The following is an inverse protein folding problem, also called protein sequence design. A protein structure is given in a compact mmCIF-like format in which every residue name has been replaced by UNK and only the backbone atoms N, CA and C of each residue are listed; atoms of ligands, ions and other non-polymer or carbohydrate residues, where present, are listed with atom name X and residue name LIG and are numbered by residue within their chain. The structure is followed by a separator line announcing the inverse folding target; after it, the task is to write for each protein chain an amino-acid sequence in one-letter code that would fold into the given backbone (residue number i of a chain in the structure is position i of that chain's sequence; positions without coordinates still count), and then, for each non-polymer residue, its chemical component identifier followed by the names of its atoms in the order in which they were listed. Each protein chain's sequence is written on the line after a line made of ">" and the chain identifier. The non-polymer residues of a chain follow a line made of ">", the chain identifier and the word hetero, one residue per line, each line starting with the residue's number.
data_IF_302017669305
#
_entry.id   IF_302017669305
#
_cell.length_a   1.000
_cell.length_b   1.000
_cell.length_c   1.000
_cell.angle_alpha   90.00
_cell.angle_beta   90.00
_cell.angle_gamma   90.00
#
_symmetry.space_group_name_H-M   'P 1'
#
loop_
_entity.id
_entity.type
_entity.pdbx_description
1 polymer ?
#
# COMPACT_ATOMS: atom_id res chain seq x y z
N UNK A 1 3.27 1.02 -5.20
CA UNK A 1 2.15 1.66 -5.20
C UNK A 1 1.48 2.20 -7.05
N UNK A 2 2.64 3.29 -6.92
CA UNK A 2 2.37 4.31 -8.32
C UNK A 2 1.85 3.48 -9.33
N UNK A 3 3.42 2.04 -10.06
CA UNK A 3 3.32 1.33 -11.00
C UNK A 3 1.65 0.43 -11.06
N UNK A 4 1.41 0.08 -9.74
CA UNK A 4 -0.20 -0.19 -9.20
C UNK A 4 -0.85 0.22 -9.49
N UNK A 5 -1.39 2.04 -9.64
CA UNK A 5 -1.67 2.79 -9.58
C UNK A 5 -2.00 3.40 -11.31
N UNK A 6 -0.95 3.00 -12.08
CA UNK A 6 -0.83 2.98 -13.18
C UNK A 6 -1.69 1.94 -13.71
N UNK A 7 -1.62 1.07 -13.46
CA UNK A 7 -2.12 -0.38 -14.35
C UNK A 7 -3.34 0.13 -14.06
N UNK A 8 -4.44 0.49 -12.79
CA UNK A 8 -5.65 0.92 -12.66
C UNK A 8 -6.01 1.81 -13.54
N UNK A 9 -5.36 3.44 -14.05
CA UNK A 9 -5.47 4.27 -15.13
C UNK A 9 -5.58 3.34 -16.27
N UNK A 10 -5.08 2.39 -16.55
CA UNK A 10 -5.32 1.80 -18.03
C UNK A 10 -6.21 0.93 -17.94
N UNK A 11 -6.52 0.10 -16.79
CA UNK A 11 -8.04 -0.66 -16.57
C UNK A 11 -9.50 0.34 -16.81
N UNK A 12 -9.34 1.22 -15.97
CA UNK A 12 -10.05 1.99 -16.24
C UNK A 12 -10.88 2.79 -17.37
N UNK A 13 -9.81 3.30 -17.91
CA UNK A 13 -9.76 3.98 -19.53
C UNK A 13 -10.30 3.10 -20.10
N UNK A 14 -10.08 1.91 -20.38
CA UNK A 14 -10.44 0.59 -21.15
C UNK A 14 -12.00 0.08 -20.34
N UNK A 15 -12.42 -0.16 -19.62
CA UNK A 15 -13.17 0.04 -18.94
C UNK A 15 -14.53 1.11 -19.05
N UNK A 16 -14.14 2.43 -19.04
CA UNK A 16 -15.14 3.71 -19.73
C UNK A 16 -15.13 3.93 -21.24
N UNK A 17 -13.96 3.72 -22.18
CA UNK A 17 -14.16 3.07 -23.72
C UNK A 17 -15.30 1.97 -23.90
N UNK A 18 -14.96 0.84 -23.25
CA UNK A 18 -16.04 0.02 -23.51
C UNK A 18 -17.53 0.29 -22.97
N UNK A 19 -17.86 1.39 -22.96
CA UNK A 19 -19.12 1.31 -21.74
C UNK A 19 -19.33 0.89 -20.48
N UNK A 20 -18.12 -0.17 -20.18
CA UNK A 20 -18.39 -0.92 -18.71
C UNK A 20 -17.85 -0.06 -17.37
N UNK A 21 -19.10 0.87 -17.26
CA UNK A 21 -18.28 1.41 -16.12
C UNK A 21 -18.59 0.53 -15.06
N UNK A 22 -18.88 -0.53 -14.46
CA UNK A 22 -18.70 -1.52 -13.63
C UNK A 22 -17.33 -2.28 -13.67
N UNK A 23 -16.82 -2.35 -14.43
CA UNK A 23 -15.77 -2.64 -14.33
C UNK A 23 -14.45 -1.46 -13.91
N UNK A 24 -14.81 -0.76 -14.65
CA UNK A 24 -14.20 0.56 -13.99
C UNK A 24 -14.41 0.96 -12.14
N UNK A 25 -15.15 0.70 -11.89
CA UNK A 25 -16.08 0.68 -10.29
C UNK A 25 -14.83 -0.37 -10.01
N UNK A 26 -15.28 -1.28 -10.26
CA UNK A 26 -14.80 -2.53 -9.39
C UNK A 26 -13.08 -2.55 -9.28
N UNK A 27 -12.92 -1.90 -10.37
CA UNK A 27 -11.16 -2.13 -10.19
C UNK A 27 -10.64 -0.91 -9.25
N UNK A 28 -11.29 0.26 -9.39
CA UNK A 28 -11.26 1.70 -8.08
C UNK A 28 -11.23 1.07 -7.17
N UNK A 29 -12.31 -0.13 -6.98
CA UNK A 29 -12.96 -0.13 -5.64
C UNK A 29 -11.86 -1.21 -5.24
N UNK A 30 -11.75 -1.68 -5.87
CA UNK A 30 -10.42 -3.16 -5.44
C UNK A 30 -8.68 -2.47 -4.69
N UNK A 31 -8.39 -1.36 -5.69
CA UNK A 31 -7.40 -0.91 -5.58
C UNK A 31 -7.20 -0.45 -4.21
N UNK A 32 -8.38 0.48 -4.17
CA UNK A 32 -8.45 1.86 -3.57
C UNK A 32 -8.45 0.98 -1.96
N UNK A 33 -9.30 -0.07 -1.50
CA UNK A 33 -9.52 -0.35 -0.64
C UNK A 33 -8.76 -1.46 0.05
N UNK A 34 -8.78 -2.68 -1.40
CA UNK A 34 -7.88 -3.62 -0.85
C UNK A 34 -6.27 -3.59 -1.16
N UNK A 35 -6.06 -2.86 -1.80
CA UNK A 35 -4.15 -2.75 -1.69
C UNK A 35 -3.90 -0.79 -1.37
N UNK A 36 -4.77 0.17 -1.65
CA UNK A 36 -4.12 1.76 -1.12
C UNK A 36 -4.34 1.55 0.43
N UNK A 37 -5.48 1.32 1.01
CA UNK A 37 -6.24 1.52 2.28
C UNK A 37 -5.37 0.42 3.20
N UNK A 38 -5.81 -0.41 3.27
CA UNK A 38 -5.46 -1.88 3.76
C UNK A 38 -3.89 -2.28 4.14
N UNK A 39 -3.55 -1.71 2.60
CA UNK A 39 -1.56 -2.01 3.06
C UNK A 39 -0.75 -0.76 2.61
N UNK A 40 -1.18 0.27 1.59
CA UNK A 40 -0.03 0.83 1.93
C UNK A 40 -0.40 2.14 2.44
N UNK A 41 -1.59 2.78 2.83
CA UNK A 41 -1.78 3.46 3.90
C UNK A 41 -1.09 3.36 5.43
N UNK A 42 -0.93 1.77 6.00
CA UNK A 42 -0.91 1.53 7.01
C UNK A 42 0.85 1.61 6.72
N UNK A 43 1.59 1.21 5.42
CA UNK A 43 3.07 0.98 5.45
C UNK A 43 3.47 2.10 5.75
N UNK A 44 2.76 3.37 4.80
CA UNK A 44 3.74 4.39 4.76
C UNK A 44 3.20 5.39 6.05
N UNK A 45 2.59 5.25 6.93
CA UNK A 45 2.07 6.05 8.64
C UNK A 45 3.15 6.10 8.95
N UNK A 46 4.23 5.91 9.24
CA UNK A 46 4.94 5.87 9.84
C UNK A 46 6.23 6.70 9.18
N UNK A 47 5.95 6.69 7.95
CA UNK A 47 7.25 7.36 7.16
C UNK A 47 6.49 8.92 6.98
N UNK A 48 5.88 8.84 6.46
CA UNK A 48 4.40 9.99 6.72
C UNK A 48 4.57 10.89 7.55
N UNK A 49 4.08 10.43 8.99
CA UNK A 49 4.15 10.78 9.90
C UNK A 49 5.59 11.22 10.62
N UNK A 50 6.61 10.63 10.65
CA UNK A 50 8.02 10.48 10.87
C UNK A 50 8.20 10.92 12.30
N UNK A 51 7.68 10.97 13.38
CA UNK A 51 7.63 11.26 14.58
C UNK A 51 8.78 11.12 15.27
N UNK A 52 9.02 9.74 14.95
CA UNK A 52 10.39 9.50 15.83
C UNK A 52 11.44 9.87 14.99
N UNK A 53 11.21 10.54 13.75
CA UNK A 53 12.67 10.70 13.14
C UNK A 53 13.74 9.60 12.34
N UNK A 54 12.89 8.26 11.91
CA UNK A 54 13.43 7.27 11.57
C UNK A 54 13.51 7.41 10.17
N UNK A 55 13.09 8.06 9.58
CA UNK A 55 12.88 8.67 7.91
C UNK A 55 13.76 9.61 7.56
N UNK A 56 14.54 9.44 6.51
CA UNK A 56 14.97 11.28 6.32
C UNK A 56 13.64 11.73 5.83
N UNK A 57 14.21 13.23 5.79
CA UNK A 57 12.93 14.36 5.14
C UNK A 57 12.64 13.86 3.74
N UNK A 58 13.60 13.60 2.66
CA UNK A 58 13.25 13.44 1.30
C UNK A 58 12.29 12.41 1.07
N UNK A 59 12.17 11.06 2.31
CA UNK A 59 11.45 9.92 2.16
C UNK A 59 10.45 10.06 2.57
N UNK A 60 10.24 10.94 3.73
CA UNK A 60 8.86 11.37 4.20
C UNK A 60 8.16 12.51 3.02
N UNK A 61 8.88 13.34 2.57
CA UNK A 61 8.11 14.32 1.27
C UNK A 61 7.38 12.97 -0.07
N UNK A 62 8.21 12.56 0.09
CA UNK A 62 8.14 11.08 -1.21
C UNK A 62 6.75 10.34 -0.87
N UNK A 63 6.82 9.80 0.59
CA UNK A 63 5.57 9.52 1.33
C UNK A 63 3.98 10.42 0.77
N UNK A 64 3.94 11.75 1.18
CA UNK A 64 2.93 13.04 0.81
C UNK A 64 2.69 12.97 -0.53
N UNK A 65 3.80 13.09 -1.48
CA UNK A 65 3.79 13.32 -2.78
C UNK A 65 3.14 11.61 -3.02
N UNK A 66 3.44 10.48 -2.94
CA UNK A 66 3.19 9.35 -3.28
C UNK A 66 1.07 9.35 -2.29
N UNK A 67 0.83 9.74 -1.41
CA UNK A 67 -0.51 9.62 -0.44
C UNK A 67 -1.08 10.95 -1.36
N UNK A 68 -0.79 12.26 -1.76
CA UNK A 68 -1.78 12.95 -2.98
C UNK A 68 -1.90 12.51 -4.09
N UNK A 69 -1.14 11.57 -4.83
CA UNK A 69 -1.39 11.05 -5.98
C UNK A 69 -1.92 10.08 -6.03
N UNK A 70 -1.92 9.49 -5.60
CA UNK A 70 -3.09 8.25 -5.53
C UNK A 70 -4.08 8.94 -5.38
N UNK A 71 -4.36 9.42 -4.09
CA UNK A 71 -5.77 10.11 -4.12
C UNK A 71 -6.14 11.03 -5.05
N UNK A 72 -5.36 11.84 -5.59
CA UNK A 72 -6.19 12.43 -6.94
C UNK A 72 -6.64 12.31 -7.73
N UNK A 73 -5.99 10.81 -8.07
CA UNK A 73 -6.22 10.05 -9.66
C UNK A 73 -7.50 8.81 -9.00
N UNK A 74 -7.42 8.83 -8.09
CA UNK A 74 -8.87 8.01 -7.31
C UNK A 74 -9.88 8.81 -7.18
N UNK A 75 -9.76 9.90 -6.88
CA UNK A 75 -10.76 10.80 -7.37
C UNK A 75 -11.16 11.31 -8.67
N UNK A 76 -10.19 11.28 -9.56
CA UNK A 76 -10.67 11.67 -11.16
C UNK A 76 -11.15 10.46 -11.92
N UNK A 77 -10.81 9.19 -11.55
CA UNK A 77 -10.90 7.92 -11.96
C UNK A 77 -12.31 7.84 -11.71
N UNK A 78 -12.67 8.31 -10.36
CA UNK A 78 -14.11 7.58 -9.51
C UNK A 78 -15.16 8.71 -9.51
N UNK A 79 -15.00 10.14 -10.32
CA UNK A 79 -15.62 11.16 -10.95
C UNK A 79 -16.57 10.99 -11.65
N UNK A 80 -16.84 9.79 -12.73
CA UNK A 80 -17.50 9.70 -13.90
C UNK A 80 -19.03 8.72 -13.31
N UNK A 81 -18.46 8.03 -11.67
CA UNK A 81 -19.30 7.18 -11.20
C UNK A 81 -20.00 7.89 -9.65
N UNK A 82 -18.99 8.73 -9.19
CA UNK A 82 -19.54 8.71 -7.65
C UNK A 82 -19.19 10.63 -8.02
N UNK A 83 -19.57 11.59 -8.53
CA UNK A 83 -19.57 12.87 -8.48
C UNK A 83 -19.65 13.51 -7.52
N UNK A 84 -20.36 13.91 -6.77
CA UNK A 84 -20.49 14.56 -5.97
C UNK A 84 -19.64 14.31 -4.68
N UNK A 85 -19.08 13.67 -4.20
CA UNK A 85 -18.39 13.47 -2.81
C UNK A 85 -16.85 13.39 -3.85
N UNK A 86 -16.52 13.38 -4.90
CA UNK A 86 -15.67 13.33 -5.05
C UNK A 86 -15.23 14.67 -5.86
N UNK A 87 -16.53 15.50 -6.58
CA UNK A 87 -16.26 17.19 -5.95
C UNK A 87 -16.18 17.66 -4.86
N UNK A 88 -16.72 17.13 -3.86
CA UNK A 88 -16.22 18.16 -2.67
C UNK A 88 -14.89 17.84 -2.07
N UNK A 89 -14.31 16.46 -1.79
CA UNK A 89 -13.18 15.90 -1.48
C UNK A 89 -12.08 17.09 -2.62
N UNK A 90 -12.20 17.04 -4.00
CA UNK A 90 -11.67 17.79 -4.71
C UNK A 90 -10.93 19.27 -4.40
N UNK A 91 -12.74 20.28 -4.26
CA UNK A 91 -12.25 21.37 -4.07
C UNK A 91 -11.41 22.00 -2.84
N UNK A 92 -11.76 20.58 -1.52
CA UNK A 92 -11.04 20.92 -0.70
C UNK A 92 -9.81 21.12 -0.72
N UNK A 93 -8.91 20.00 -1.61
CA UNK A 93 -7.95 19.46 -1.43
C UNK A 93 -6.95 19.74 -2.45
N UNK A 94 -7.47 20.22 -4.01
CA UNK A 94 -6.99 20.31 -4.86
C UNK A 94 -6.75 21.59 -5.61
N UNK A 95 -8.15 21.84 -5.86
CA UNK A 95 -8.39 22.81 -7.01
C UNK A 95 -9.63 23.56 -6.40
N UNK A 96 -9.86 24.97 -7.06
CA UNK A 96 -11.31 25.57 -6.80
C UNK A 96 -12.21 25.50 -8.09
N UNK A 97 -11.47 24.73 -8.71
CA UNK A 97 -12.09 24.21 -9.95
C UNK A 97 -12.80 22.66 -9.64
N UNK A 98 -13.76 22.66 -10.43
CA UNK A 98 -14.48 21.49 -10.63
C UNK A 98 -13.64 20.34 -11.33
N UNK A 99 -13.68 19.22 -10.71
CA UNK A 99 -13.13 17.92 -11.09
C UNK A 99 -13.32 17.40 -12.23
N UNK A 100 -14.84 17.92 -12.10
CA UNK A 100 -15.17 17.58 -13.55
C UNK A 100 -14.55 18.13 -15.03
N UNK A 101 -14.49 19.28 -14.73
CA UNK A 101 -13.84 20.04 -15.82
C UNK A 101 -11.89 19.10 -16.25
N UNK A 102 -11.70 18.93 -15.33
CA UNK A 102 -10.20 18.52 -15.20
C UNK A 102 -9.84 17.34 -16.53
N UNK A 103 -8.76 17.04 -17.13
CA UNK A 103 -8.09 16.34 -17.57
C UNK A 103 -8.31 14.56 -17.02
N UNK A 104 -9.12 13.11 -17.49
CA UNK A 104 -8.89 11.96 -17.21
C UNK A 104 -7.51 12.14 -17.01
N UNK A 105 -7.39 10.95 -16.15
CA UNK A 105 -5.68 10.26 -16.01
C UNK A 105 -5.36 9.83 -17.43
N UNK A 106 -3.90 9.47 -17.28
CA UNK A 106 -3.45 8.72 -18.10
C UNK A 106 -2.00 7.86 -17.39
N UNK A 107 -1.91 7.36 -18.72
CA UNK A 107 -0.61 6.34 -17.89
C UNK A 107 0.65 7.24 -18.45
N UNK A 108 1.39 6.49 -17.25
CA UNK A 108 2.80 7.15 -17.02
C UNK A 108 3.70 6.23 -17.31
N UNK A 109 4.94 6.34 -18.28
CA UNK A 109 6.10 5.70 -18.45
C UNK A 109 6.91 5.48 -17.58
N UNK A 110 6.90 6.55 -16.61
CA UNK A 110 7.96 6.73 -15.59
C UNK A 110 7.43 5.90 -14.38
N UNK A 111 5.99 5.35 -13.94
CA UNK A 111 5.67 4.25 -13.40
C UNK A 111 5.32 3.27 -13.28
N UNK A 112 5.99 2.78 -14.70
CA UNK A 112 6.22 1.39 -15.33
C UNK A 112 6.94 1.23 -14.64
N UNK A 113 7.09 -0.27 -13.80
CA UNK A 113 7.96 -0.51 -12.79
C UNK A 113 8.14 -2.19 -12.38
N UNK A 114 8.67 -3.15 -12.53
CA UNK A 114 8.40 -4.46 -12.20
C UNK A 114 8.57 -4.48 -10.69
N UNK A 115 8.54 -3.19 -9.60
CA UNK A 115 8.13 -3.33 -8.28
C UNK A 115 6.78 -3.63 -8.19
N UNK A 116 5.94 -3.42 -8.88
CA UNK A 116 4.73 -4.20 -8.63
C UNK A 116 4.98 -5.72 -7.99
N UNK A 117 5.21 -6.44 -9.31
CA UNK A 117 5.56 -7.66 -9.26
C UNK A 117 5.58 -8.31 -7.81
N UNK A 118 5.98 -7.73 -6.66
CA UNK A 118 6.25 -8.01 -5.41
C UNK A 118 5.02 -7.31 -4.43
N UNK A 119 3.98 -7.10 -4.83
CA UNK A 119 2.99 -6.38 -4.38
C UNK A 119 2.36 -7.64 -3.36
N UNK A 120 1.97 -8.79 -4.69
CA UNK A 120 1.18 -10.05 -3.43
C UNK A 120 2.34 -10.61 -2.77
N UNK A 121 3.29 -10.66 -2.43
CA UNK A 121 4.06 -10.88 -1.56
C UNK A 121 4.31 -9.99 -0.36
N UNK A 122 4.08 -8.51 -0.76
CA UNK A 122 4.30 -7.65 0.27
C UNK A 122 3.09 -7.60 1.16
N UNK A 123 1.65 -7.93 0.36
CA UNK A 123 0.36 -8.12 0.85
C UNK A 123 0.59 -9.45 1.57
N UNK A 124 0.79 -10.13 1.51
CA UNK A 124 0.87 -11.93 1.87
C UNK A 124 1.61 -11.31 3.12
N UNK A 125 2.59 -11.06 3.18
CA UNK A 125 3.63 -10.62 4.85
C UNK A 125 2.90 -9.80 5.49
N UNK A 126 2.26 -8.54 5.42
CA UNK A 126 1.52 -7.98 6.46
C UNK A 126 0.22 -8.70 6.50
N UNK A 127 -0.53 -9.54 5.84
CA UNK A 127 -1.76 -10.29 6.36
C UNK A 127 -0.73 -11.74 7.00
N UNK A 128 -0.24 -12.18 6.83
CA UNK A 128 1.05 -13.09 7.67
C UNK A 128 1.11 -12.58 9.33
N UNK A 129 1.68 -11.44 9.14
CA UNK A 129 2.12 -10.68 10.16
C UNK A 129 0.79 -10.18 11.58
N UNK A 130 0.12 -9.87 10.66
CA UNK A 130 -1.16 -9.28 11.68
C UNK A 130 -2.09 -10.77 12.09
N UNK A 131 -2.54 -11.51 11.22
CA UNK A 131 -3.07 -12.75 11.50
C UNK A 131 -2.15 -13.15 12.62
N UNK A 132 -0.59 -13.46 12.66
CA UNK A 132 -0.09 -13.81 13.50
C UNK A 132 -0.70 -13.10 15.16
N UNK A 133 -0.55 -11.48 15.18
CA UNK A 133 -0.77 -10.92 16.50
C UNK A 133 -1.89 -11.26 16.46
N UNK A 134 -3.32 -11.24 15.82
CA UNK A 134 -4.53 -11.26 16.41
C UNK A 134 -4.20 -13.18 17.25
N UNK A 135 -4.09 -14.11 16.54
CA UNK A 135 -3.79 -15.60 17.28
C UNK A 135 -2.70 -15.46 18.40
N UNK A 136 -2.08 -15.19 19.09
CA UNK A 136 -1.44 -14.44 19.77
C UNK A 136 -2.17 -13.25 20.34
N UNK A 137 -3.23 -12.83 20.78
CA UNK A 137 -3.94 -11.47 21.09
C UNK A 137 -2.48 -10.58 21.42
N UNK A 138 -2.05 -10.24 20.28
CA UNK A 138 -1.26 -9.37 20.48
C UNK A 138 -1.94 -7.63 19.68
N UNK A 139 -1.95 -6.67 20.12
CA UNK A 139 -2.26 -5.81 19.65
C UNK A 139 -1.29 -5.32 18.12
N UNK A 140 -1.87 -5.07 16.97
CA UNK A 140 -1.70 -4.70 15.52
C UNK A 140 -0.55 -3.32 15.67
N UNK A 141 -0.27 -2.43 16.85
CA UNK A 141 0.47 -1.66 17.44
C UNK A 141 1.62 -2.08 17.90
N UNK A 142 0.88 -3.16 19.08
CA UNK A 142 2.27 -3.70 19.89
C UNK A 142 3.79 -4.17 19.24
N UNK A 143 4.51 -3.98 19.47
CA UNK A 143 5.59 -4.13 19.13
C UNK A 143 5.74 -5.96 19.33
N UNK A 144 6.60 -6.36 18.39
CA UNK A 144 7.19 -7.99 17.97
C UNK A 144 7.97 -8.41 19.01
N UNK A 145 8.92 -8.08 20.45
CA UNK A 145 9.89 -8.52 21.12
C UNK A 145 9.79 -9.70 21.65
N UNK A 146 11.40 -10.41 21.52
CA UNK A 146 11.69 -11.71 21.84
C UNK A 146 11.33 -12.70 20.63
N UNK A 147 10.93 -12.01 19.25
CA UNK A 147 11.07 -12.94 18.24
C UNK A 147 11.80 -12.38 16.77
N UNK A 148 12.07 -13.69 16.10
CA UNK A 148 12.88 -13.08 14.84
C UNK A 148 11.36 -13.49 14.04
N UNK A 149 11.23 -12.46 13.34
CA UNK A 149 10.28 -12.45 11.82
C UNK A 149 11.32 -12.89 10.89
N UNK A 150 10.94 -13.67 9.91
CA UNK A 150 11.75 -14.03 8.72
C UNK A 150 11.25 -13.21 7.51
N UNK A 151 11.38 -12.82 6.54
CA UNK A 151 10.65 -12.38 5.07
C UNK A 151 11.34 -12.83 4.37
N UNK A 152 10.64 -13.25 2.85
CA UNK A 152 11.19 -13.15 1.55
C UNK A 152 12.20 -12.17 0.89
N UNK A 153 13.70 -12.60 0.51
CA UNK A 153 14.67 -11.76 0.05
C UNK A 153 13.97 -10.48 -1.30
N UNK A 154 13.48 -11.14 -1.43
CA UNK A 154 12.51 -10.13 -2.18
C UNK A 154 11.96 -8.76 -1.84
N UNK A 155 11.48 -8.80 -0.79
CA UNK A 155 11.18 -7.43 0.49
C UNK A 155 11.96 -6.72 0.54
N UNK A 156 13.30 -7.02 0.92
CA UNK A 156 14.89 -6.45 1.23
C UNK A 156 14.43 -4.45 0.83
N UNK A 157 13.75 -4.42 0.08
CA UNK A 157 13.98 -2.87 -0.32
C UNK A 157 12.69 -2.34 0.61
N UNK A 158 12.01 -2.99 1.33
CA UNK A 158 10.88 -2.42 1.97
C UNK A 158 10.80 -2.80 3.50
N UNK A 159 12.73 -3.41 3.91
CA UNK A 159 12.83 -3.13 5.28
C UNK A 159 12.29 -2.61 5.70
N UNK A 160 12.66 -0.98 6.06
CA UNK A 160 12.18 -0.29 6.99
C UNK A 160 10.95 0.19 7.01
N UNK A 161 9.87 0.07 6.19
CA UNK A 161 8.47 0.27 6.43
C UNK A 161 8.14 -0.70 7.27
N UNK A 162 8.94 -2.41 6.69
CA UNK A 162 7.73 -3.45 7.14
C UNK A 162 8.06 -3.44 8.71
N UNK A 163 9.36 -2.72 9.00
CA UNK A 163 9.79 -2.78 10.48
C UNK A 163 8.82 -1.58 11.29
N UNK A 164 8.68 -0.71 10.61
CA UNK A 164 8.38 0.58 11.23
C UNK A 164 6.19 0.29 11.51
N UNK A 165 5.86 -0.43 10.04
CA UNK A 165 4.33 -0.89 10.05
C UNK A 165 4.19 -1.98 11.33
N UNK A 166 4.82 -2.89 11.25
CA UNK A 166 4.69 -4.02 12.39
C UNK A 166 5.32 -4.23 14.02
N UNK A 167 5.86 -3.14 13.73
CA UNK A 167 6.66 -2.57 15.09
C UNK A 167 7.68 -4.30 15.15
N UNK A 168 8.62 -4.23 14.64
CA UNK A 168 9.30 -5.61 14.05
C UNK A 168 10.45 -5.30 14.71
N UNK A 169 11.12 -5.82 15.86
CA UNK A 169 12.75 -5.66 16.28
C UNK A 169 13.99 -6.32 15.34
N UNK A 170 13.33 -7.77 15.66
CA UNK A 170 14.29 -8.55 14.86
C UNK A 170 13.59 -8.75 13.11
N UNK A 171 14.11 -8.39 12.27
CA UNK A 171 13.51 -8.76 11.07
C UNK A 171 14.87 -9.16 10.37
N UNK A 172 14.96 -10.78 9.86
CA UNK A 172 15.57 -11.25 8.72
C UNK A 172 15.34 -11.53 7.52
N UNK A 173 15.79 -11.84 6.42
CA UNK A 173 15.68 -12.07 5.23
C UNK A 173 16.10 -13.58 4.69
N UNK A 174 15.22 -14.43 4.18
CA UNK A 174 15.71 -15.68 3.97
C UNK A 174 14.69 -16.39 5.07
N UNK A 175 15.42 -18.12 4.91
CA UNK A 175 14.59 -19.25 5.62
C UNK A 175 15.44 -19.22 6.96
N UNK A 176 14.60 -19.42 7.97
CA UNK A 176 15.35 -20.02 9.47
C UNK A 176 15.75 -21.36 8.97
N UNK A 177 17.23 -22.00 9.75
CA UNK A 177 17.82 -22.91 9.71
C UNK A 177 18.00 -23.62 10.95
N UNK A 178 16.84 -23.53 11.89
CA UNK A 178 16.69 -23.73 13.03
C UNK A 178 15.59 -24.62 13.58
N UNK A 179 15.13 -25.19 14.53
CA UNK A 179 14.12 -25.88 15.29
C UNK A 179 13.37 -24.86 15.68
N UNK A 180 12.07 -24.76 16.30
CA UNK A 180 11.25 -24.19 16.66
C UNK A 180 10.30 -23.15 15.63
N UNK A 181 10.17 -23.01 14.77
CA UNK A 181 9.88 -22.18 13.92
C UNK A 181 7.79 -22.05 13.34
N UNK A 182 7.76 -21.45 13.51
CA UNK A 182 5.91 -21.33 12.97
C UNK A 182 6.58 -20.12 12.35
N UNK A 183 5.94 -21.49 11.18
CA UNK A 183 5.40 -20.84 9.73
C UNK A 183 4.23 -19.89 9.75
N UNK A 184 4.13 -18.68 9.18
CA UNK A 184 2.76 -17.94 9.37
C UNK A 184 2.44 -17.94 8.26
N UNK A 185 3.27 -17.89 7.08
CA UNK A 185 3.08 -17.93 5.08
C UNK A 185 3.69 -18.73 4.91
N UNK A 186 3.48 -18.89 3.48
CA UNK A 186 4.60 -19.68 2.58
C UNK A 186 5.88 -19.86 2.49
N UNK A 187 6.33 -17.94 2.61
CA UNK A 187 7.66 -17.82 2.75
C UNK A 187 7.87 -16.36 3.98
N UNK A 188 6.93 -16.35 4.73
CA UNK A 188 7.20 -15.75 6.40
C UNK A 188 7.12 -16.99 7.57
N UNK A 189 8.19 -16.79 8.68
CA UNK A 189 8.52 -17.72 9.58
C UNK A 189 8.51 -16.23 10.59
N UNK A 190 8.21 -17.41 11.70
CA UNK A 190 8.47 -16.49 13.17
C UNK A 190 8.83 -17.36 14.48
N UNK A 191 10.20 -17.43 14.87
CA UNK A 191 10.96 -17.75 15.90
C UNK A 191 10.72 -16.82 16.85
N UNK A 192 10.45 -17.62 18.22
CA UNK A 192 10.60 -17.02 19.30
C UNK A 192 12.02 -17.29 20.29
N UNK A 193 12.43 -16.21 20.65
CA UNK A 193 13.55 -16.10 21.71
C UNK A 193 13.72 -16.42 22.71
#
# INVERSE_FOLDING_TARGET
>A
ILAKLNELIGECRKGYEEMNAFHAGTAIRTFTWNIFADHYLEAVKSRAYNRDKLFNIRLQRGAWYTLHKCLEIILKLLAPICPFITETIWLELYSKESIHIQRFPEEREEWKNSIVNLLPKFMDFNNAIWQYKKRNNIALNQELKGVVVYAPMDLKPFEDDLKAMHKIENLVFGKPEIEGVEKVSEEVFIVKC
#
